data_IF_338144972883
#
_entry.id   IF_338144972883
#
_cell.length_a   1.000
_cell.length_b   1.000
_cell.length_c   1.000
_cell.angle_alpha   90.00
_cell.angle_beta   90.00
_cell.angle_gamma   90.00
#
_symmetry.space_group_name_H-M   'P 1'
#
loop_
_entity.id
_entity.type
_entity.pdbx_description
1 polymer ?
#
# COMPACT_ATOMS: atom_id res chain seq x y z
N UNK A 1 -9.00 -11.15 16.20
CA UNK A 1 -9.17 -11.28 14.85
C UNK A 1 -8.12 -9.55 14.19
N UNK A 2 -7.66 -9.66 13.47
CA UNK A 2 -6.89 -8.21 12.47
C UNK A 2 -8.26 -7.59 11.98
N UNK A 3 -7.55 -6.42 11.77
CA UNK A 3 -8.52 -5.28 11.36
C UNK A 3 -8.41 -5.72 9.74
N UNK A 4 -9.23 -5.59 8.96
CA UNK A 4 -9.26 -6.15 7.42
C UNK A 4 -10.23 -4.40 6.96
N UNK A 5 -9.17 -3.60 6.30
CA UNK A 5 -8.94 -2.79 5.48
C UNK A 5 -8.52 -2.32 4.28
N UNK A 6 -8.71 -1.30 3.26
CA UNK A 6 -8.18 -1.10 2.46
C UNK A 6 -8.15 0.08 2.09
N UNK A 7 -7.11 0.79 1.11
CA UNK A 7 -7.05 2.18 0.69
C UNK A 7 -6.94 2.31 -0.97
N UNK A 8 -7.21 3.10 -1.58
CA UNK A 8 -7.31 3.22 -2.80
C UNK A 8 -6.58 3.96 -3.89
N UNK A 9 -6.26 3.61 -4.66
CA UNK A 9 -5.10 4.94 -5.71
C UNK A 9 -6.16 5.26 -6.62
N UNK A 10 -6.50 6.32 -7.23
CA UNK A 10 -7.46 6.76 -7.81
C UNK A 10 -6.83 7.60 -9.13
N UNK A 11 -6.88 6.30 -10.25
CA UNK A 11 -5.58 7.00 -11.47
C UNK A 11 -6.47 8.14 -12.07
N UNK A 12 -7.77 8.52 -11.98
CA UNK A 12 -8.22 9.64 -12.69
C UNK A 12 -8.00 10.75 -12.29
N UNK A 13 -8.12 10.75 -10.59
CA UNK A 13 -7.63 12.16 -10.03
C UNK A 13 -6.10 12.15 -9.26
N UNK A 14 -5.76 11.11 -9.59
CA UNK A 14 -4.31 10.71 -8.87
C UNK A 14 -4.14 11.41 -7.35
N UNK A 15 -5.25 10.83 -6.46
CA UNK A 15 -5.61 10.67 -5.25
C UNK A 15 -5.63 9.62 -4.61
N UNK A 16 -4.98 9.26 -2.98
CA UNK A 16 -5.07 8.38 -2.61
C UNK A 16 -6.42 8.13 -1.47
N UNK A 17 -7.20 7.43 -1.82
CA UNK A 17 -8.63 7.13 -0.91
C UNK A 17 -8.47 6.39 0.31
N UNK A 18 -8.23 6.71 1.47
CA UNK A 18 -7.81 5.93 2.87
C UNK A 18 -9.35 5.28 3.31
N UNK A 19 -10.50 5.83 3.08
CA UNK A 19 -11.63 5.13 3.52
C UNK A 19 -12.43 4.92 2.15
N UNK A 20 -12.56 3.05 1.87
CA UNK A 20 -13.04 2.38 0.79
C UNK A 20 -14.06 1.46 1.38
N UNK A 21 -15.46 1.80 0.40
CA UNK A 21 -16.56 0.72 0.98
C UNK A 21 -16.42 -0.27 -1.00
N UNK A 22 -15.98 -1.46 -0.18
CA UNK A 22 -16.09 -2.84 -1.46
C UNK A 22 -17.61 -2.93 -1.43
N UNK A 23 -18.11 -2.63 -2.71
CA UNK A 23 -19.90 -3.47 -3.11
C UNK A 23 -19.18 -3.62 -4.27
N UNK A 24 -20.45 -4.49 -4.27
CA UNK A 24 -21.19 -4.82 -6.15
C UNK A 24 -22.04 -3.92 -6.12
N UNK A 25 -21.49 -3.37 -7.50
CA UNK A 25 -22.67 -2.48 -8.32
C UNK A 25 -22.84 -3.22 -9.51
N UNK A 26 -24.03 -3.19 -10.20
CA UNK A 26 -24.28 -3.43 -11.44
C UNK A 26 -25.85 -3.30 -11.52
N UNK A 27 -26.58 -2.77 -12.67
CA UNK A 27 -28.27 -3.71 -12.99
C UNK A 27 -27.70 -4.77 -12.57
N UNK A 28 -28.99 -5.79 -12.20
CA UNK A 28 -29.21 -7.31 -11.96
C UNK A 28 -28.58 -7.88 -13.66
N UNK A 29 -29.38 -7.23 -14.40
CA UNK A 29 -29.77 -7.30 -16.14
C UNK A 29 -28.06 -7.76 -16.84
N UNK A 30 -27.49 -6.58 -16.03
CA UNK A 30 -26.09 -6.96 -16.26
C UNK A 30 -24.88 -8.09 -16.55
N UNK A 31 -24.93 -8.41 -14.95
CA UNK A 31 -24.57 -9.73 -14.28
C UNK A 31 -25.22 -10.55 -13.97
N UNK A 32 -26.86 -10.63 -14.61
CA UNK A 32 -27.37 -11.85 -13.99
C UNK A 32 -26.91 -13.40 -15.15
N UNK A 33 -26.19 -13.29 -15.95
CA UNK A 33 -25.64 -14.48 -16.73
C UNK A 33 -24.61 -14.81 -16.38
N UNK A 34 -23.70 -13.96 -15.81
CA UNK A 34 -22.13 -14.34 -15.51
C UNK A 34 -22.10 -15.43 -13.83
N UNK A 35 -21.94 -16.60 -14.57
CA UNK A 35 -21.60 -17.56 -13.33
C UNK A 35 -20.91 -17.27 -12.33
N UNK A 36 -20.98 -16.91 -11.13
CA UNK A 36 -20.14 -16.43 -10.10
C UNK A 36 -19.32 -14.99 -10.33
N UNK A 37 -19.92 -13.72 -11.18
CA UNK A 37 -19.41 -13.09 -11.21
C UNK A 37 -20.00 -11.86 -10.13
N UNK A 38 -19.20 -11.05 -9.07
CA UNK A 38 -19.53 -10.11 -8.22
C UNK A 38 -18.52 -8.85 -8.91
N UNK A 39 -19.42 -8.12 -9.77
CA UNK A 39 -19.09 -6.68 -9.39
C UNK A 39 -18.09 -5.67 -8.49
N UNK A 40 -16.36 -5.49 -8.69
CA UNK A 40 -15.31 -5.10 -8.33
C UNK A 40 -15.32 -3.59 -8.41
N UNK A 41 -16.23 -2.91 -7.12
CA UNK A 41 -15.78 -1.38 -7.46
C UNK A 41 -16.32 -0.57 -6.06
N UNK A 42 -15.35 0.35 -6.24
CA UNK A 42 -15.32 1.60 -5.18
C UNK A 42 -16.35 2.45 -5.51
N UNK A 43 -16.85 2.88 -4.45
CA UNK A 43 -17.86 4.29 -4.87
C UNK A 43 -17.40 5.39 -4.05
N UNK A 44 -16.77 6.53 -4.91
CA UNK A 44 -16.44 7.65 -4.04
C UNK A 44 -17.20 8.77 -3.75
N UNK A 45 -17.55 9.33 -3.21
CA UNK A 45 -18.12 10.29 -2.79
C UNK A 45 -17.55 12.36 -2.86
N UNK A 46 -17.82 12.67 -3.43
CA UNK A 46 -17.38 14.34 -3.20
C UNK A 46 -17.28 14.51 -1.74
N UNK A 47 -18.22 14.34 -0.67
CA UNK A 47 -17.93 14.93 0.35
C UNK A 47 -17.70 14.27 1.80
N UNK A 48 -16.88 12.81 1.02
CA UNK A 48 -16.26 11.89 2.10
C UNK A 48 -14.56 12.25 1.25
N UNK A 49 -14.22 12.76 0.45
CA UNK A 49 -12.92 13.00 0.07
C UNK A 49 -12.44 14.50 0.42
N UNK A 50 -11.16 15.08 0.21
CA UNK A 50 -10.80 15.97 0.55
C UNK A 50 -9.96 16.31 -0.77
N UNK A 51 -10.46 15.99 -2.15
CA UNK A 51 -10.20 16.40 -3.34
C UNK A 51 -11.53 17.06 -3.81
N UNK A 52 -11.25 17.49 -5.37
CA UNK A 52 -13.04 18.12 -5.67
C UNK A 52 -12.62 17.10 -6.81
N UNK A 53 -14.10 15.94 -6.97
CA UNK A 53 -14.25 14.86 -8.32
C UNK A 53 -15.97 14.52 -7.93
N UNK A 54 -16.26 14.43 -9.20
CA UNK A 54 -17.47 13.88 -9.50
C UNK A 54 -18.03 12.59 -8.55
N UNK A 55 -19.37 12.26 -7.99
CA UNK A 55 -19.38 11.32 -7.53
C UNK A 55 -19.21 10.11 -8.66
N UNK A 56 -18.97 8.88 -8.66
CA UNK A 56 -18.44 8.06 -9.60
C UNK A 56 -17.99 6.50 -9.26
N UNK A 57 -18.46 5.87 -9.44
CA UNK A 57 -17.87 3.98 -9.29
C UNK A 57 -16.64 4.24 -10.01
N UNK A 58 -15.55 3.63 -9.08
CA UNK A 58 -13.67 3.31 -9.26
C UNK A 58 -13.69 1.64 -9.42
N UNK A 59 -13.49 1.23 -10.91
CA UNK A 59 -13.32 -0.49 -11.29
C UNK A 59 -12.19 -0.38 -10.85
N UNK A 60 -11.68 -1.63 -10.14
CA UNK A 60 -10.37 -2.17 -9.98
C UNK A 60 -10.47 -3.75 -10.37
N UNK A 61 -11.04 -3.96 -10.92
CA UNK A 61 -10.99 -5.12 -11.90
C UNK A 61 -10.08 -5.30 -13.06
N UNK A 62 -9.18 -6.10 -13.80
CA UNK A 62 -8.49 -6.25 -14.52
C UNK A 62 -8.67 -5.18 -16.05
N UNK A 63 -9.72 -5.22 -16.43
CA UNK A 63 -9.94 -4.75 -17.41
C UNK A 63 -10.45 -2.90 -18.01
N UNK A 64 -10.82 -2.75 -16.55
CA UNK A 64 -11.05 -1.10 -16.62
C UNK A 64 -9.93 -0.78 -15.39
N UNK A 65 -9.42 -1.33 -14.43
CA UNK A 65 -8.07 -0.96 -13.90
C UNK A 65 -8.06 0.70 -13.29
N UNK A 66 -9.04 1.46 -13.31
CA UNK A 66 -9.13 2.78 -13.01
C UNK A 66 -8.74 3.15 -11.40
N UNK A 67 -8.96 2.05 -10.35
CA UNK A 67 -8.60 2.24 -9.41
C UNK A 67 -7.04 0.75 -8.94
N UNK A 68 -6.46 1.11 -8.41
CA UNK A 68 -5.43 0.27 -7.60
C UNK A 68 -5.87 0.23 -5.94
N UNK A 69 -6.37 -1.11 -5.61
CA UNK A 69 -6.32 -1.41 -4.15
C UNK A 69 -5.28 -1.53 -3.52
N UNK A 70 -5.11 -1.48 -1.99
CA UNK A 70 -4.16 -1.81 -1.37
C UNK A 70 -4.44 -2.13 -0.11
N UNK A 71 -4.62 -3.55 0.39
CA UNK A 71 -4.46 -4.13 1.42
C UNK A 71 -3.73 -3.80 3.21
N UNK A 72 -4.22 -3.48 4.01
CA UNK A 72 -3.93 -2.87 5.55
C UNK A 72 -2.99 -4.47 5.54
N UNK A 73 -1.89 -3.86 6.26
CA UNK A 73 -0.92 -4.92 6.60
C UNK A 73 -0.92 -5.70 8.04
N UNK A 74 -1.86 -5.16 8.76
CA UNK A 74 -2.13 -5.46 10.29
C UNK A 74 -0.93 -4.92 10.99
N UNK A 75 0.03 -3.99 10.61
CA UNK A 75 1.26 -3.79 11.43
C UNK A 75 1.75 -2.02 11.27
N UNK A 76 1.97 -1.48 11.92
CA UNK A 76 2.52 0.18 12.34
C UNK A 76 3.35 0.60 12.04
N UNK A 77 4.11 1.63 11.65
CA UNK A 77 5.81 1.75 11.48
C UNK A 77 6.00 2.66 12.68
N UNK A 78 6.92 2.98 12.85
CA UNK A 78 7.71 3.55 14.31
C UNK A 78 6.87 4.73 14.83
N UNK A 79 6.28 5.66 13.89
CA UNK A 79 5.38 6.69 14.38
C UNK A 79 3.87 6.38 14.20
N UNK A 80 3.58 5.10 14.51
CA UNK A 80 2.32 4.75 14.81
C UNK A 80 1.71 4.72 13.58
N UNK A 81 1.47 5.34 12.28
CA UNK A 81 0.99 5.22 11.14
C UNK A 81 0.65 3.54 10.63
N UNK A 82 -0.56 3.19 9.70
CA UNK A 82 -0.84 2.07 9.72
C UNK A 82 -0.15 2.06 7.86
N UNK A 83 0.83 0.58 7.80
CA UNK A 83 0.90 0.33 6.95
C UNK A 83 0.58 -0.51 6.01
N UNK A 84 0.55 -0.02 4.72
CA UNK A 84 -0.64 -0.63 3.32
C UNK A 84 0.45 -1.61 2.25
N UNK A 85 0.23 -2.08 1.54
CA UNK A 85 0.67 -2.16 0.24
C UNK A 85 0.76 -1.29 -0.20
N UNK A 86 1.80 -1.21 -1.19
CA UNK A 86 2.50 -0.06 -2.05
C UNK A 86 3.67 1.18 -1.17
N UNK A 87 3.32 0.90 0.10
CA UNK A 87 4.26 1.93 0.99
C UNK A 87 5.20 1.56 0.84
N UNK A 88 6.38 2.82 1.07
CA UNK A 88 8.09 3.16 0.82
C UNK A 88 7.90 3.65 2.14
N UNK A 89 8.94 1.98 2.57
CA UNK A 89 9.68 2.75 3.92
C UNK A 89 10.93 3.03 4.25
N UNK A 90 11.44 4.25 5.16
CA UNK A 90 12.53 4.25 5.02
C UNK A 90 12.99 3.19 6.86
N UNK A 91 14.34 2.17 6.14
CA UNK A 91 15.15 1.98 7.64
C UNK A 91 16.22 3.10 7.83
N UNK A 92 16.39 3.25 9.19
CA UNK A 92 17.85 4.07 9.40
C UNK A 92 18.14 3.49 10.79
N UNK A 93 19.09 3.36 10.83
CA UNK A 93 19.99 2.47 11.93
C UNK A 93 21.17 3.28 11.88
N UNK A 94 22.30 2.17 13.50
CA UNK A 94 23.56 2.57 13.46
C UNK A 94 24.11 1.28 13.44
N UNK A 95 25.63 1.33 12.25
CA UNK A 95 26.31 0.22 12.70
C UNK A 95 27.00 0.38 14.05
N UNK A 96 27.14 -1.37 14.48
CA UNK A 96 27.70 -1.31 15.98
C UNK A 96 29.10 -1.18 15.68
N UNK A 97 29.82 -1.96 14.30
CA UNK A 97 30.70 -1.91 14.28
C UNK A 97 31.60 -0.59 13.92
N UNK A 98 31.10 -0.35 12.93
CA UNK A 98 31.70 0.95 11.91
C UNK A 98 31.37 2.56 13.13
N UNK A 99 30.20 2.57 13.55
CA UNK A 99 29.10 3.50 13.81
C UNK A 99 28.84 4.46 12.82
N UNK A 100 28.51 3.68 11.56
CA UNK A 100 28.08 4.75 10.65
C UNK A 100 26.75 4.48 10.79
N UNK A 101 26.16 5.33 10.51
CA UNK A 101 24.39 5.93 10.10
C UNK A 101 24.16 4.82 8.64
N UNK A 102 23.32 4.04 8.49
CA UNK A 102 22.85 3.60 7.57
C UNK A 102 21.56 4.02 7.34
N UNK A 103 21.09 3.57 6.16
CA UNK A 103 19.75 3.86 5.99
C UNK A 103 19.29 2.75 4.24
N UNK A 104 18.04 2.66 4.42
CA UNK A 104 17.48 1.53 3.39
C UNK A 104 16.11 2.07 3.28
N UNK A 105 15.73 1.78 1.49
CA UNK A 105 14.47 2.28 1.21
C UNK A 105 13.77 0.83 1.14
N UNK A 106 12.40 0.39 1.13
CA UNK A 106 11.47 -0.84 1.03
C UNK A 106 10.58 -0.33 0.72
N UNK A 107 9.31 -1.01 -0.15
CA UNK A 107 8.77 -1.37 -0.93
C UNK A 107 7.64 -2.19 0.09
N UNK A 108 6.63 -2.02 0.38
CA UNK A 108 5.40 -3.11 1.06
C UNK A 108 4.62 -4.24 -0.29
N UNK A 109 5.29 -5.10 -0.03
CA UNK A 109 4.39 -6.26 -1.67
C UNK A 109 3.46 -7.27 -0.43
N UNK A 110 2.72 -7.43 -1.58
CA UNK A 110 2.33 -8.69 -0.66
C UNK A 110 2.52 -9.92 -1.40
N UNK A 111 3.22 -11.15 -0.96
CA UNK A 111 4.45 -11.89 -2.11
C UNK A 111 4.56 -13.39 -1.13
N UNK A 112 4.05 -14.59 -1.99
CA UNK A 112 4.28 -15.82 -1.03
C UNK A 112 3.42 -15.99 -0.14
N UNK A 113 2.05 -15.52 0.07
CA UNK A 113 1.33 -15.53 1.16
C UNK A 113 1.95 -14.68 2.40
N UNK A 114 2.46 -13.91 2.25
CA UNK A 114 2.82 -12.63 3.15
C UNK A 114 2.97 -11.52 2.93
N UNK A 115 3.24 -10.75 3.59
CA UNK A 115 3.39 -8.98 3.51
C UNK A 115 4.89 -8.90 3.61
N UNK A 116 5.94 -8.67 2.73
CA UNK A 116 7.33 -8.65 2.81
C UNK A 116 7.38 -6.64 2.16
N UNK A 117 8.81 -7.12 2.55
CA UNK A 117 9.68 -5.28 2.31
C UNK A 117 10.70 -6.02 1.51
N UNK A 118 10.69 -5.26 -0.23
CA UNK A 118 10.95 -5.83 -1.18
C UNK A 118 12.17 -4.83 -1.15
N UNK A 119 13.34 -4.63 -1.40
CA UNK A 119 14.40 -4.03 -1.43
C UNK A 119 15.55 -3.92 -2.85
N UNK A 120 15.73 -2.85 -3.28
CA UNK A 120 15.90 -2.86 -4.48
C UNK A 120 17.55 -2.29 -5.14
N UNK A 121 18.48 -2.50 -3.46
CA UNK A 121 19.40 -2.32 -3.32
C UNK A 121 20.21 -3.88 -3.25
N UNK A 122 21.04 -4.31 -3.94
CA UNK A 122 21.84 -5.77 -4.35
C UNK A 122 22.79 -6.04 -2.53
N UNK A 123 22.43 -5.19 -1.49
CA UNK A 123 23.63 -5.78 -0.43
C UNK A 123 23.13 -6.76 1.06
N UNK A 124 21.56 -6.30 0.69
CA UNK A 124 19.96 -7.09 1.81
C UNK A 124 19.53 -8.10 0.24
N UNK A 125 18.89 -9.25 1.23
CA UNK A 125 17.96 -10.14 0.52
C UNK A 125 16.81 -9.13 -0.26
N UNK A 126 16.26 -9.42 -1.56
CA UNK A 126 15.91 -8.64 -2.32
C UNK A 126 13.85 -8.75 -1.44
N UNK A 127 13.85 -9.70 -0.83
CA UNK A 127 13.01 -9.46 0.10
C UNK A 127 13.06 -10.33 1.30
N UNK A 128 12.01 -9.35 2.42
CA UNK A 128 12.40 -9.85 3.88
C UNK A 128 10.85 -9.38 4.34
N UNK A 129 10.43 -10.76 5.24
CA UNK A 129 8.91 -10.67 5.51
C UNK A 129 8.44 -8.93 6.59
N UNK A 130 7.94 -8.05 6.50
CA UNK A 130 7.57 -6.78 6.52
C UNK A 130 7.64 -6.88 8.35
N UNK A 131 7.38 -7.79 9.15
CA UNK A 131 7.30 -7.89 10.54
C UNK A 131 8.70 -8.08 11.02
N UNK A 132 9.82 -8.80 9.97
CA UNK A 132 10.68 -8.64 10.38
C UNK A 132 11.88 -7.62 10.01
N UNK A 133 11.47 -7.15 9.16
CA UNK A 133 11.84 -5.33 8.84
C UNK A 133 11.47 -4.23 9.87
N UNK A 134 10.29 -4.46 10.61
CA UNK A 134 9.86 -3.68 11.49
C UNK A 134 10.24 -3.57 12.75
N UNK A 135 10.61 -4.78 13.39
CA UNK A 135 11.69 -5.01 14.87
C UNK A 135 13.01 -4.69 14.65
N UNK A 136 13.16 -3.66 15.97
CA UNK A 136 13.55 -3.06 16.59
C UNK A 136 15.07 -4.33 16.76
N UNK A 137 16.07 -3.98 16.17
CA UNK A 137 17.18 -4.72 16.63
C UNK A 137 18.07 -4.02 17.71
N UNK A 138 18.60 -3.15 17.57
CA UNK A 138 18.73 -2.11 18.32
C UNK A 138 18.32 -0.80 18.08
N UNK A 139 18.42 0.05 19.73
CA UNK A 139 17.68 0.96 20.19
C UNK A 139 17.88 2.53 18.98
N UNK A 140 19.01 2.39 18.11
CA UNK A 140 18.77 3.21 17.06
C UNK A 140 18.13 3.03 15.97
N UNK A 141 17.38 2.13 15.63
CA UNK A 141 17.14 1.82 14.48
C UNK A 141 15.34 2.28 14.52
N UNK A 142 14.93 2.57 13.51
CA UNK A 142 13.53 3.45 13.04
C UNK A 142 13.13 3.51 11.98
N UNK A 143 11.78 2.86 11.17
CA UNK A 143 11.26 2.09 10.32
C UNK A 143 10.30 3.69 10.35
N UNK A 144 10.19 3.93 9.13
CA UNK A 144 9.06 5.17 8.97
C UNK A 144 8.60 4.89 7.28
N UNK A 145 7.03 5.32 7.51
CA UNK A 145 6.38 5.36 5.98
C UNK A 145 7.08 6.49 5.38
N UNK A 146 7.47 6.68 4.54
CA UNK A 146 8.14 8.08 3.67
C UNK A 146 7.85 8.18 2.26
N UNK A 147 6.32 7.57 1.90
CA UNK A 147 5.84 7.67 0.70
C UNK A 147 5.14 6.55 0.21
N UNK A 148 4.38 6.08 -1.06
CA UNK A 148 3.72 5.23 -1.67
C UNK A 148 4.22 5.35 -3.14
N UNK A 149 4.16 3.61 -3.71
CA UNK A 149 4.42 3.65 -4.86
C UNK A 149 3.52 5.03 -5.73
N UNK A 150 2.53 5.31 -6.19
CA UNK A 150 1.58 5.77 -6.45
C UNK A 150 2.35 7.54 -6.83
N UNK A 151 2.52 7.55 -5.09
CA UNK A 151 2.57 9.27 -4.89
C UNK A 151 3.80 10.04 -5.44
N UNK A 152 4.90 8.77 -5.07
CA UNK A 152 6.24 9.45 -4.43
C UNK A 152 6.82 8.18 -5.19
N UNK A 153 6.98 7.66 -6.50
CA UNK A 153 7.40 6.60 -7.04
C UNK A 153 9.60 6.94 -6.84
N UNK A 154 9.43 8.08 -7.06
CA UNK A 154 11.06 8.42 -7.10
C UNK A 154 11.98 8.20 -5.99
N UNK A 155 11.12 7.70 -5.22
CA UNK A 155 11.77 7.57 -3.72
C UNK A 155 12.58 6.83 -4.21
N UNK A 156 12.02 5.70 -5.08
CA UNK A 156 12.48 4.13 -5.39
C UNK A 156 13.87 4.00 -6.40
N UNK A 157 14.04 5.09 -6.85
CA UNK A 157 15.36 4.89 -8.10
C UNK A 157 16.65 5.26 -7.14
N UNK A 158 17.27 4.52 -7.48
CA UNK A 158 18.73 4.28 -7.25
C UNK A 158 19.85 5.79 -8.31
N UNK A 159 20.38 6.25 -7.76
CA UNK A 159 21.16 7.21 -8.02
C UNK A 159 22.43 6.50 -8.48
#
# INVERSE_FOLDING_TARGET
MREIKFRAWDHKYKYMNYKVCVAMWGEWTDVAGDENYTACSVWIKPEDVDYDCQPHWAHFEPYSKCVDIMQYTGLKDHAKRDIYEGDILLWQGKDQQSGEYLSDKYEVVFKDGAFMARNYRGYHPKFEPLAETLRIRYESDIVTIIGNIHQDAELLEVE
#
